data_IF_228453265888
#
_entry.id   IF_228453265888
#
_cell.length_a   1.000
_cell.length_b   1.000
_cell.length_c   1.000
_cell.angle_alpha   90.00
_cell.angle_beta   90.00
_cell.angle_gamma   90.00
#
_symmetry.space_group_name_H-M   'P 1'
#
loop_
_entity.id
_entity.type
_entity.pdbx_description
1 polymer ?
#
# COMPACT_ATOMS: atom_id res chain seq x y z
N UNK A 1 6.60 11.37 28.05
CA UNK A 1 7.59 12.63 28.30
C UNK A 1 8.09 13.07 27.05
N UNK A 2 7.57 13.95 26.29
CA UNK A 2 7.98 14.46 24.67
C UNK A 2 9.49 14.94 24.75
N UNK A 3 10.36 14.47 24.79
CA UNK A 3 11.89 15.24 24.46
C UNK A 3 11.96 15.43 23.07
N UNK A 4 12.25 17.42 23.04
CA UNK A 4 12.77 17.99 22.29
C UNK A 4 14.04 16.79 21.19
N UNK A 5 13.82 16.57 19.80
CA UNK A 5 15.44 16.15 19.11
C UNK A 5 15.99 17.40 18.49
N UNK A 6 17.12 17.19 18.39
CA UNK A 6 17.69 18.48 18.18
C UNK A 6 18.75 17.37 17.09
N UNK A 7 19.14 18.61 15.59
CA UNK A 7 19.88 18.43 14.54
C UNK A 7 21.20 18.11 14.95
N UNK A 8 22.21 18.32 14.16
CA UNK A 8 23.67 17.95 14.44
C UNK A 8 24.16 19.37 14.21
N UNK A 9 23.23 20.48 14.32
CA UNK A 9 23.53 21.97 14.18
C UNK A 9 22.70 22.76 15.73
N UNK A 10 22.41 21.42 16.02
CA UNK A 10 21.17 21.61 17.24
C UNK A 10 20.06 22.43 17.43
N UNK A 11 19.38 22.33 16.21
CA UNK A 11 17.93 23.14 15.56
C UNK A 11 17.00 21.76 16.28
N UNK A 12 15.99 22.65 16.84
CA UNK A 12 14.81 21.51 16.79
C UNK A 12 13.96 20.69 15.35
N UNK A 13 14.26 19.55 15.93
CA UNK A 13 14.35 19.00 14.41
C UNK A 13 12.81 18.65 14.39
N UNK A 14 12.09 19.09 13.36
CA UNK A 14 10.08 19.16 13.14
C UNK A 14 10.26 17.73 12.80
N UNK A 15 10.12 16.65 13.45
CA UNK A 15 9.11 15.42 13.09
C UNK A 15 7.67 15.27 12.23
N UNK A 16 7.53 15.09 10.90
CA UNK A 16 5.99 15.01 10.89
C UNK A 16 5.76 13.52 11.48
N UNK A 17 5.40 13.52 12.15
CA UNK A 17 4.64 12.46 12.55
C UNK A 17 3.06 11.94 11.70
N UNK A 18 2.82 11.09 11.89
CA UNK A 18 1.75 10.60 10.92
C UNK A 18 0.37 10.74 12.15
N UNK A 19 -0.52 11.51 12.26
CA UNK A 19 -1.65 11.77 12.89
C UNK A 19 -2.39 10.91 12.27
N UNK A 20 -2.37 9.42 11.98
CA UNK A 20 -3.48 8.81 12.24
C UNK A 20 -4.49 8.54 13.32
N UNK A 21 -5.94 8.91 12.97
CA UNK A 21 -6.84 9.32 14.35
C UNK A 21 -7.15 7.98 14.43
N UNK A 22 -5.87 7.02 15.54
CA UNK A 22 -6.46 5.78 15.80
C UNK A 22 -7.63 6.11 17.12
N UNK A 23 -7.96 6.86 17.45
CA UNK A 23 -9.44 7.18 18.22
C UNK A 23 -10.42 8.12 17.48
N UNK A 24 -11.23 7.16 17.33
CA UNK A 24 -12.45 7.47 16.59
C UNK A 24 -13.52 8.39 17.38
N UNK A 25 -13.57 9.42 17.48
CA UNK A 25 -14.77 10.16 18.28
C UNK A 25 -16.09 10.00 17.73
N UNK A 26 -16.85 10.19 18.45
CA UNK A 26 -18.55 10.33 17.59
C UNK A 26 -18.54 10.93 16.89
N UNK A 27 -17.90 12.31 16.71
CA UNK A 27 -18.02 12.93 15.24
C UNK A 27 -17.78 12.38 14.42
N UNK A 28 -17.00 11.64 14.38
CA UNK A 28 -16.33 10.87 12.75
C UNK A 28 -17.51 9.56 12.22
N UNK A 29 -18.43 9.25 13.25
CA UNK A 29 -19.50 8.35 12.83
C UNK A 29 -20.81 9.44 12.03
N UNK A 30 -20.54 10.54 12.81
CA UNK A 30 -21.64 11.43 12.07
C UNK A 30 -21.64 11.95 10.57
N UNK A 31 -20.23 11.68 10.50
CA UNK A 31 -19.86 12.06 8.52
C UNK A 31 -20.50 10.85 8.17
N UNK A 32 -20.79 11.12 6.80
CA UNK A 32 -21.20 9.96 5.41
C UNK A 32 -19.83 9.54 5.18
N UNK A 33 -19.87 8.52 4.64
CA UNK A 33 -18.47 7.64 4.29
C UNK A 33 -17.77 8.89 3.01
N UNK A 34 -18.73 9.25 2.12
CA UNK A 34 -18.12 10.07 1.33
C UNK A 34 -16.97 11.36 1.74
N UNK A 35 -17.30 11.81 2.90
CA UNK A 35 -16.30 12.88 3.62
C UNK A 35 -15.24 12.67 3.85
N UNK A 36 -15.23 10.97 3.60
CA UNK A 36 -13.49 10.28 3.82
C UNK A 36 -12.84 9.99 2.39
N UNK A 37 -13.73 9.70 1.47
CA UNK A 37 -13.62 9.82 0.06
C UNK A 37 -12.72 10.55 -0.81
N UNK A 38 -11.75 10.53 -1.71
CA UNK A 38 -11.22 11.29 -2.32
C UNK A 38 -11.35 10.95 -3.81
N UNK A 39 -12.43 11.68 -4.03
CA UNK A 39 -12.67 11.50 -5.81
C UNK A 39 -11.85 12.19 -6.62
N UNK A 40 -11.66 11.00 -7.67
CA UNK A 40 -10.30 11.72 -8.98
C UNK A 40 -10.79 12.80 -9.36
N UNK A 41 -11.78 13.37 -9.22
CA UNK A 41 -12.38 14.42 -10.40
C UNK A 41 -12.42 15.64 -9.04
N UNK A 42 -11.96 15.38 -8.12
CA UNK A 42 -11.32 16.57 -7.21
C UNK A 42 -10.05 16.71 -6.42
N UNK A 43 -9.33 15.30 -7.80
CA UNK A 43 -7.79 15.62 -6.73
C UNK A 43 -7.24 16.63 -8.02
N UNK A 44 -6.04 17.44 -7.12
CA UNK A 44 -5.21 17.96 -8.16
C UNK A 44 -4.20 17.60 -8.44
N UNK A 45 -3.63 18.16 -10.34
CA UNK A 45 -2.73 17.41 -10.99
C UNK A 45 -1.65 16.74 -10.29
N UNK A 46 -1.10 17.46 -8.98
CA UNK A 46 -0.21 16.28 -8.30
C UNK A 46 -0.48 14.96 -7.60
N UNK A 47 -1.96 15.00 -7.37
CA UNK A 47 -2.50 14.37 -6.45
C UNK A 47 -2.77 12.88 -8.04
N UNK A 48 -3.56 13.76 -9.15
CA UNK A 48 -3.54 12.81 -9.91
C UNK A 48 -2.38 12.15 -10.81
N UNK A 49 -0.65 12.82 -10.37
CA UNK A 49 0.22 12.42 -10.85
C UNK A 49 0.84 11.08 -10.08
N UNK A 50 0.51 11.59 -8.44
CA UNK A 50 0.63 10.62 -7.58
C UNK A 50 0.40 9.11 -7.24
N UNK A 51 -1.39 9.25 -8.24
CA UNK A 51 -2.13 8.24 -8.45
C UNK A 51 -1.95 7.60 -9.41
N UNK A 52 -1.60 8.20 -10.51
CA UNK A 52 -1.15 7.20 -11.73
C UNK A 52 0.48 6.66 -11.21
N UNK A 53 1.39 7.13 -10.58
CA UNK A 53 2.33 6.49 -10.30
C UNK A 53 2.43 5.42 -9.16
N UNK A 54 1.47 5.49 -8.61
CA UNK A 54 0.69 4.37 -7.68
C UNK A 54 0.04 2.84 -8.89
N UNK A 55 -0.44 3.62 -9.37
CA UNK A 55 -1.11 2.14 -10.23
C UNK A 55 -0.30 1.70 -11.21
N UNK A 56 0.90 2.37 -11.69
CA UNK A 56 1.96 1.93 -12.45
C UNK A 56 2.66 0.97 -11.64
N UNK A 57 2.97 1.76 -10.50
CA UNK A 57 3.36 0.72 -9.62
C UNK A 57 3.08 -0.96 -8.98
N UNK A 58 1.98 -0.67 -9.03
CA UNK A 58 0.97 -2.04 -8.99
C UNK A 58 0.91 -2.81 -9.48
N UNK A 59 0.80 -2.42 -10.94
CA UNK A 59 0.83 -3.33 -12.10
C UNK A 59 1.75 -3.71 -12.44
N UNK A 60 3.05 -3.39 -11.62
CA UNK A 60 4.61 -3.47 -12.20
C UNK A 60 4.74 -4.97 -11.62
N UNK A 61 3.70 -5.51 -10.94
CA UNK A 61 3.65 -7.03 -9.48
C UNK A 61 3.55 -8.27 -10.61
N UNK A 62 4.34 -9.05 -10.64
CA UNK A 62 4.14 -10.20 -11.11
C UNK A 62 2.44 -10.46 -10.42
N UNK A 63 2.01 -11.24 -11.68
CA UNK A 63 0.49 -11.64 -11.38
C UNK A 63 0.59 -13.41 -10.83
N UNK A 64 0.26 -13.86 -9.64
CA UNK A 64 -0.04 -14.97 -9.08
C UNK A 64 -0.51 -15.93 -10.20
N UNK A 65 -0.12 -17.41 -9.78
CA UNK A 65 -0.96 -18.31 -10.32
C UNK A 65 -2.39 -18.79 -9.12
N UNK A 66 -3.24 -18.84 -9.91
CA UNK A 66 -4.46 -19.19 -9.56
C UNK A 66 -4.05 -20.67 -8.87
N UNK A 67 -4.63 -20.99 -7.53
CA UNK A 67 -4.45 -22.38 -7.12
C UNK A 67 -5.89 -23.16 -6.18
N UNK A 68 -5.99 -24.08 -6.25
CA UNK A 68 -6.88 -24.75 -5.58
C UNK A 68 -6.32 -24.79 -3.98
N UNK A 69 -7.44 -25.47 -3.21
CA UNK A 69 -6.75 -25.13 -1.53
C UNK A 69 -5.89 -26.19 -1.72
N UNK A 70 -5.40 -27.07 -2.39
CA UNK A 70 -4.95 -28.49 -2.48
C UNK A 70 -2.96 -27.53 -2.78
N UNK A 71 -3.15 -26.50 -3.81
CA UNK A 71 -1.96 -26.18 -4.73
C UNK A 71 -2.08 -26.55 -5.93
N UNK A 72 -3.14 -27.08 -6.32
CA UNK A 72 -3.18 -27.54 -7.89
C UNK A 72 -3.78 -26.55 -8.33
N UNK A 73 -2.72 -26.22 -9.68
CA UNK A 73 -3.23 -24.91 -10.56
C UNK A 73 -4.48 -25.31 -11.40
N UNK A 74 -5.07 -24.54 -11.22
CA UNK A 74 -6.47 -23.53 -12.13
C UNK A 74 -6.57 -23.81 -13.34
N UNK A 75 -6.36 -24.43 -14.54
CA UNK A 75 -6.50 -24.40 -15.40
C UNK A 75 -7.70 -23.21 -16.16
N UNK A 76 -7.75 -22.67 -17.89
CA UNK A 76 -8.64 -22.31 -18.09
C UNK A 76 -9.12 -23.61 -19.17
N UNK A 77 -10.79 -23.05 -19.42
CA UNK A 77 -11.24 -23.43 -20.82
C UNK A 77 -10.12 -24.56 -21.66
N UNK A 78 -9.08 -24.03 -22.41
CA UNK A 78 -8.01 -24.42 -22.96
C UNK A 78 -6.98 -25.29 -22.30
N UNK A 79 -7.18 -25.44 -21.01
CA UNK A 79 -5.75 -26.00 -20.63
C UNK A 79 -4.83 -25.27 -19.76
N UNK A 80 -4.80 -24.18 -20.71
CA UNK A 80 -3.74 -23.46 -19.53
C UNK A 80 -4.08 -23.01 -18.25
N UNK A 81 -2.29 -22.68 -17.58
CA UNK A 81 -2.82 -22.20 -16.21
C UNK A 81 -2.99 -20.55 -16.09
N UNK A 82 -4.22 -20.15 -15.29
CA UNK A 82 -4.42 -19.03 -15.36
C UNK A 82 -3.64 -18.68 -13.84
N UNK A 83 -3.66 -17.13 -14.32
CA UNK A 83 -2.89 -15.98 -13.40
C UNK A 83 -3.77 -14.93 -13.38
N UNK A 84 -3.40 -14.10 -12.42
CA UNK A 84 -4.14 -12.56 -12.16
C UNK A 84 -3.74 -12.56 -10.64
N UNK A 85 -4.63 -11.64 -9.84
CA UNK A 85 -4.15 -10.96 -8.51
C UNK A 85 -3.66 -11.50 -7.72
N UNK A 86 -2.10 -11.46 -7.14
CA UNK A 86 -1.78 -12.06 -5.94
C UNK A 86 -2.29 -11.36 -4.63
N UNK A 87 -2.39 -12.51 -3.63
CA UNK A 87 -2.28 -11.82 -2.50
C UNK A 87 -0.53 -11.79 -2.27
N UNK A 88 -0.85 -10.75 -1.54
CA UNK A 88 0.89 -9.90 -0.48
C UNK A 88 0.94 -10.99 0.34
N UNK A 89 2.15 -11.50 1.04
CA UNK A 89 2.05 -11.81 2.38
C UNK A 89 2.75 -10.01 3.14
N UNK A 90 1.49 -9.83 3.80
CA UNK A 90 1.80 -8.44 4.09
C UNK A 90 3.27 -8.31 5.65
N UNK A 91 2.98 -9.54 6.02
CA UNK A 91 3.69 -9.62 7.39
C UNK A 91 5.69 -9.83 6.52
N UNK A 92 5.46 -11.03 5.92
CA UNK A 92 6.99 -10.70 4.91
C UNK A 92 7.02 -9.39 4.36
N UNK A 93 6.73 -8.77 3.75
CA UNK A 93 6.53 -7.17 3.26
C UNK A 93 7.17 -6.57 4.40
N UNK A 94 6.56 -6.27 5.07
CA UNK A 94 7.03 -5.68 6.33
C UNK A 94 7.95 -6.12 7.22
N UNK A 95 8.61 -7.02 7.15
CA UNK A 95 9.77 -7.67 7.62
C UNK A 95 11.17 -7.39 6.97
N UNK A 96 10.64 -7.09 5.58
CA UNK A 96 11.48 -6.99 4.90
C UNK A 96 12.31 -5.60 5.08
N UNK A 97 14.19 -6.20 4.82
CA UNK A 97 15.48 -5.14 5.79
C UNK A 97 15.49 -4.53 4.60
N UNK A 98 15.31 -4.38 3.14
CA UNK A 98 15.53 -3.80 2.54
C UNK A 98 14.50 -3.94 0.92
N UNK A 99 15.18 -2.84 -0.11
CA UNK A 99 14.28 -2.76 -0.58
C UNK A 99 14.10 -3.94 -2.25
N UNK A 100 15.61 -4.97 -2.25
CA UNK A 100 15.62 -5.87 -3.20
C UNK A 100 14.31 -7.14 -2.28
N UNK A 101 14.38 -7.28 -1.11
CA UNK A 101 13.91 -8.33 -0.34
C UNK A 101 11.93 -7.70 -0.56
N UNK A 102 11.56 -6.67 -0.41
CA UNK A 102 10.43 -6.21 -0.66
C UNK A 102 9.81 -6.66 -2.04
N UNK A 103 10.88 -5.76 -2.90
CA UNK A 103 10.79 -6.12 -4.45
C UNK A 103 10.56 -7.63 -4.87
N UNK A 104 11.06 -8.66 -3.63
CA UNK A 104 10.92 -10.08 -4.31
C UNK A 104 9.52 -10.39 -3.90
N UNK A 105 8.63 -10.16 -2.37
CA UNK A 105 7.60 -10.19 -1.75
C UNK A 105 7.00 -9.45 -3.00
N UNK A 106 6.94 -8.66 -3.51
CA UNK A 106 5.97 -7.91 -4.57
C UNK A 106 6.23 -8.34 -6.11
N UNK A 107 7.03 -9.67 -5.95
CA UNK A 107 7.79 -10.05 -7.48
C UNK A 107 7.72 -8.69 -8.56
N UNK A 108 8.56 -8.11 -8.60
CA UNK A 108 9.13 -6.61 -9.41
C UNK A 108 10.92 -7.51 -9.62
N UNK A 109 11.25 -7.79 -10.74
CA UNK A 109 12.01 -7.76 -11.04
C UNK A 109 13.35 -6.66 -11.27
#
# INVERSE_FOLDING_TARGET
DGTVRLDDQGVEMTRSVSRFPLCWSKKHFEKSTDYYLTKEETMSPEDLAGLESLKAYVESFQPGRWETKAGVPVLDEHGNEQYGKRFINTKELLDCKNAAEAKLCLGID
#
